data_IF_368856218999
#
_entry.id   IF_368856218999
#
_cell.length_a   1.000
_cell.length_b   1.000
_cell.length_c   1.000
_cell.angle_alpha   90.00
_cell.angle_beta   90.00
_cell.angle_gamma   90.00
#
_symmetry.space_group_name_H-M   'P 1'
#
loop_
_entity.id
_entity.type
_entity.pdbx_description
1 polymer ?
#
# COMPACT_ATOMS: atom_id res chain seq x y z
N UNK A 1 6.62 -56.26 8.63
CA UNK A 1 7.57 -55.68 8.59
C UNK A 1 5.94 -54.72 7.92
N UNK A 2 5.56 -53.71 8.85
CA UNK A 2 4.43 -52.64 7.96
C UNK A 2 4.71 -51.86 7.32
N UNK A 3 4.69 -51.43 6.26
CA UNK A 3 5.06 -50.02 5.44
C UNK A 3 3.31 -49.48 5.98
N UNK A 4 3.67 -48.26 6.50
CA UNK A 4 2.83 -47.30 6.55
C UNK A 4 3.07 -46.48 5.70
N UNK A 5 2.08 -46.16 4.24
CA UNK A 5 2.28 -45.46 3.93
C UNK A 5 1.87 -43.99 3.93
N UNK A 6 2.64 -43.22 4.11
CA UNK A 6 2.09 -41.56 4.13
C UNK A 6 0.87 -41.03 3.50
N UNK A 7 0.02 -41.34 5.03
CA UNK A 7 -1.48 -40.22 4.28
C UNK A 7 -1.13 -39.06 3.79
N UNK A 8 -1.52 -38.77 2.44
CA UNK A 8 -1.23 -37.71 2.11
C UNK A 8 -2.35 -36.16 3.88
N UNK A 9 -1.63 -35.55 3.75
CA UNK A 9 -1.85 -34.35 4.30
C UNK A 9 -2.96 -34.40 3.69
N UNK A 10 -4.40 -34.64 4.08
CA UNK A 10 -5.44 -33.62 3.41
C UNK A 10 -5.55 -32.35 3.70
N UNK A 11 -5.51 -31.39 2.58
CA UNK A 11 -5.24 -30.10 2.29
C UNK A 11 -6.55 -29.61 3.26
N UNK A 12 -6.27 -28.48 3.83
CA UNK A 12 -7.58 -27.48 4.53
C UNK A 12 -8.56 -26.95 3.62
N UNK A 13 -9.91 -26.35 3.93
CA UNK A 13 -10.11 -25.91 3.27
C UNK A 13 -9.28 -24.59 2.29
N UNK A 14 -8.55 -23.88 3.86
CA UNK A 14 -7.69 -22.34 3.33
C UNK A 14 -6.40 -22.76 1.83
N UNK A 15 -5.88 -24.02 2.13
CA UNK A 15 -5.30 -24.13 0.89
C UNK A 15 -6.10 -24.47 -0.26
N UNK A 16 -6.83 -25.30 -0.24
CA UNK A 16 -7.34 -25.68 -1.73
C UNK A 16 -8.00 -24.52 -1.84
N UNK A 17 -8.98 -23.45 -1.44
CA UNK A 17 -9.14 -22.37 -1.84
C UNK A 17 -7.84 -21.48 -2.35
N UNK A 18 -7.00 -21.06 -1.27
CA UNK A 18 -5.83 -20.49 -2.15
C UNK A 18 -5.19 -21.50 -3.55
N UNK A 19 -4.92 -22.36 -3.35
CA UNK A 19 -4.61 -23.67 -4.27
C UNK A 19 -4.98 -22.82 -6.12
N UNK A 20 -6.67 -22.73 -5.99
CA UNK A 20 -7.48 -23.08 -6.92
C UNK A 20 -7.39 -20.96 -7.22
N UNK A 21 -7.11 -20.06 -6.36
CA UNK A 21 -7.33 -18.55 -6.83
C UNK A 21 -5.89 -18.38 -7.27
N UNK A 22 -5.27 -18.94 -6.72
CA UNK A 22 -3.55 -18.53 -7.21
C UNK A 22 -3.39 -19.25 -8.88
N UNK A 23 -3.81 -20.67 -9.11
CA UNK A 23 -3.86 -21.18 -10.35
C UNK A 23 -4.78 -19.93 -11.46
N UNK A 24 -6.19 -19.73 -11.22
CA UNK A 24 -6.62 -18.87 -11.93
C UNK A 24 -6.24 -17.18 -12.27
N UNK A 25 -5.24 -16.75 -10.80
CA UNK A 25 -4.62 -15.53 -11.50
C UNK A 25 -3.77 -16.09 -11.95
N UNK A 26 -2.39 -16.71 -12.12
CA UNK A 26 -0.95 -16.98 -12.82
C UNK A 26 -2.15 -17.58 -14.39
N UNK A 27 -2.92 -18.21 -14.47
CA UNK A 27 -3.61 -18.05 -15.61
C UNK A 27 -4.53 -17.02 -16.58
N UNK A 28 -4.59 -16.25 -15.79
CA UNK A 28 -5.43 -14.85 -16.17
C UNK A 28 -4.07 -13.71 -16.53
N UNK A 29 -3.24 -13.80 -15.28
CA UNK A 29 -2.70 -12.69 -15.87
C UNK A 29 -0.94 -13.00 -16.40
N UNK A 30 -1.41 -13.07 -17.67
CA UNK A 30 -0.39 -13.02 -18.90
C UNK A 30 0.51 -11.52 -18.63
N UNK A 31 1.44 -11.54 -19.66
CA UNK A 31 1.92 -10.09 -19.92
C UNK A 31 0.93 -8.82 -20.11
N UNK A 32 -0.73 -9.24 -20.40
CA UNK A 32 -1.07 -7.85 -20.34
C UNK A 32 -2.24 -7.46 -19.37
N UNK A 33 -2.61 -6.12 -19.25
CA UNK A 33 -3.47 -6.29 -18.02
C UNK A 33 -4.87 -6.95 -18.36
N UNK A 34 -5.93 -7.32 -17.44
CA UNK A 34 -6.61 -8.08 -17.25
C UNK A 34 -7.69 -7.19 -16.83
N UNK A 35 -8.98 -7.08 -16.76
CA UNK A 35 -10.02 -6.70 -15.70
C UNK A 35 -10.51 -7.67 -14.69
N UNK A 36 -10.76 -7.15 -13.19
CA UNK A 36 -10.41 -7.68 -11.86
C UNK A 36 -11.53 -9.01 -12.33
N UNK A 37 -12.89 -8.20 -12.86
CA UNK A 37 -14.35 -9.15 -12.61
C UNK A 37 -14.46 -10.05 -13.63
N UNK A 38 -13.61 -10.51 -14.52
CA UNK A 38 -12.73 -11.70 -15.20
C UNK A 38 -12.47 -12.48 -15.03
N UNK A 39 -11.61 -12.25 -14.12
CA UNK A 39 -10.65 -13.01 -12.73
C UNK A 39 -11.68 -13.27 -11.63
N UNK A 40 -12.30 -12.72 -10.98
CA UNK A 40 -13.34 -13.13 -10.34
C UNK A 40 -14.24 -13.98 -10.63
N UNK A 41 -14.64 -13.71 -12.08
CA UNK A 41 -15.94 -14.74 -12.65
C UNK A 41 -15.21 -16.30 -12.74
N UNK A 42 -13.79 -16.00 -12.72
CA UNK A 42 -12.96 -17.37 -13.26
C UNK A 42 -13.08 -18.09 -12.01
N UNK A 43 -13.06 -17.62 -10.86
CA UNK A 43 -12.87 -18.12 -9.27
C UNK A 43 -14.25 -18.19 -8.93
N UNK A 44 -15.02 -18.00 -9.32
CA UNK A 44 -16.64 -17.63 -9.31
C UNK A 44 -17.57 -19.01 -9.27
N UNK A 45 -16.52 -19.47 -11.09
CA UNK A 45 -16.74 -20.78 -11.69
C UNK A 45 -16.01 -21.92 -11.49
N UNK A 46 -14.93 -21.74 -10.60
CA UNK A 46 -14.11 -22.70 -9.86
C UNK A 46 -14.46 -23.49 -8.62
N UNK A 47 -15.95 -22.71 -8.21
CA UNK A 47 -15.92 -23.00 -6.92
C UNK A 47 -16.53 -24.79 -6.67
N UNK A 48 -16.43 -25.19 -8.09
CA UNK A 48 -17.26 -26.66 -7.52
C UNK A 48 -16.39 -27.49 -7.73
N UNK A 49 -17.01 -28.58 -6.76
CA UNK A 49 -15.98 -29.68 -6.01
C UNK A 49 -15.04 -29.63 -4.93
N UNK A 50 -15.17 -28.40 -4.08
CA UNK A 50 -14.59 -27.85 -3.24
C UNK A 50 -15.97 -27.81 -2.08
N UNK A 51 -15.19 -27.84 -0.56
CA UNK A 51 -16.15 -27.87 0.48
C UNK A 51 -16.96 -26.32 0.70
N UNK A 52 -17.68 -26.00 1.89
CA UNK A 52 -18.47 -25.23 1.45
C UNK A 52 -17.67 -23.58 2.03
N UNK A 53 -16.87 -24.19 3.23
CA UNK A 53 -15.46 -23.16 3.75
C UNK A 53 -14.68 -22.86 2.34
N UNK A 54 -14.00 -23.80 1.92
CA UNK A 54 -13.10 -23.02 0.71
C UNK A 54 -14.12 -22.44 -0.17
N UNK A 55 -15.31 -22.80 -0.14
CA UNK A 55 -16.28 -22.07 -1.54
C UNK A 55 -16.38 -20.82 -1.05
N UNK A 56 -16.91 -20.29 0.31
CA UNK A 56 -17.24 -19.58 0.60
C UNK A 56 -15.82 -18.58 1.07
N UNK A 57 -14.96 -18.74 1.47
CA UNK A 57 -13.14 -17.82 1.26
C UNK A 57 -12.96 -17.49 -0.22
N UNK A 58 -13.41 -18.44 -1.51
CA UNK A 58 -13.20 -17.95 -2.55
C UNK A 58 -14.09 -16.81 -3.34
N UNK A 59 -15.47 -16.81 -2.87
CA UNK A 59 -16.41 -15.83 -2.84
C UNK A 59 -15.90 -14.49 -2.43
N UNK A 60 -15.44 -14.92 -1.08
CA UNK A 60 -15.29 -13.60 -0.45
C UNK A 60 -14.02 -12.65 -0.81
N UNK A 61 -13.28 -14.07 -1.69
CA UNK A 61 -11.88 -13.03 -2.19
C UNK A 61 -12.26 -12.58 -3.38
N UNK A 62 -12.77 -12.88 -4.26
CA UNK A 62 -13.31 -12.84 -5.84
C UNK A 62 -14.20 -11.16 -5.33
N UNK A 63 -14.96 -11.29 -4.12
CA UNK A 63 -15.85 -9.89 -4.08
C UNK A 63 -14.84 -9.02 -3.47
N UNK A 64 -14.06 -9.69 -2.46
CA UNK A 64 -12.88 -8.35 -1.98
C UNK A 64 -11.72 -7.31 -3.25
N UNK A 65 -11.71 -8.68 -4.31
CA UNK A 65 -10.90 -8.00 -5.43
C UNK A 65 -11.40 -6.84 -6.37
N UNK A 66 -12.38 -7.53 -6.27
CA UNK A 66 -13.64 -6.55 -7.22
C UNK A 66 -14.10 -5.09 -6.83
N UNK A 67 -14.30 -5.12 -5.23
CA UNK A 67 -14.53 -4.17 -4.60
C UNK A 67 -13.20 -3.10 -4.03
N UNK A 68 -11.80 -3.74 -4.10
CA UNK A 68 -10.38 -3.02 -4.25
C UNK A 68 -10.14 -2.55 -5.72
N UNK A 69 -10.36 -3.07 -6.34
CA UNK A 69 -9.96 -2.89 -7.63
C UNK A 69 -10.86 -1.93 -9.03
N UNK A 70 -12.29 -1.52 -8.23
CA UNK A 70 -13.20 -0.81 -8.99
C UNK A 70 -12.45 0.09 -9.43
N UNK A 71 -12.00 -0.03 -11.05
CA UNK A 71 -12.09 1.25 -12.12
C UNK A 71 -10.28 0.71 -12.27
N UNK A 72 -9.70 0.07 -12.28
CA UNK A 72 -8.39 -0.39 -12.52
C UNK A 72 -8.12 -1.56 -13.24
N UNK A 73 -7.08 -1.52 -13.64
CA UNK A 73 -6.54 -2.88 -14.00
C UNK A 73 -5.56 -4.31 -13.66
N UNK A 74 -6.00 -5.54 -13.76
CA UNK A 74 -4.58 -6.49 -13.10
C UNK A 74 -3.76 -6.27 -13.98
N UNK A 75 -2.08 -6.57 -14.02
CA UNK A 75 -1.72 -6.79 -14.99
C UNK A 75 -0.05 -7.46 -14.17
N UNK A 76 1.39 -8.05 -14.73
CA UNK A 76 2.44 -8.17 -14.50
C UNK A 76 3.16 -6.84 -14.04
N UNK A 77 3.52 -6.63 -12.73
CA UNK A 77 4.24 -5.79 -12.50
C UNK A 77 5.55 -5.77 -11.88
N UNK A 78 6.57 -4.69 -12.21
CA UNK A 78 8.00 -5.34 -11.69
C UNK A 78 7.92 -5.52 -10.20
N UNK A 79 9.15 -6.27 -9.35
CA UNK A 79 9.16 -7.26 -8.08
C UNK A 79 9.39 -6.04 -7.11
N UNK A 80 8.15 -5.95 -6.18
CA UNK A 80 8.34 -5.03 -4.89
C UNK A 80 7.20 -3.79 -5.05
N UNK A 81 6.43 -3.81 -6.86
CA UNK A 81 5.60 -2.74 -7.11
C UNK A 81 4.26 -3.12 -6.51
N UNK A 82 3.15 -3.07 -6.02
CA UNK A 82 1.96 -3.51 -5.39
C UNK A 82 0.55 -2.94 -6.57
N UNK A 83 0.78 -1.95 -6.98
CA UNK A 83 0.03 -0.82 -7.71
C UNK A 83 0.64 0.37 -8.40
N UNK A 84 0.59 0.54 -9.53
CA UNK A 84 1.02 2.03 -10.46
C UNK A 84 -0.26 2.50 -10.82
N UNK A 85 -0.53 4.11 -10.50
CA UNK A 85 -1.47 4.67 -11.29
C UNK A 85 -0.97 5.29 -12.36
N UNK A 86 -1.34 5.41 -13.46
CA UNK A 86 -1.16 6.01 -14.62
C UNK A 86 -1.92 7.34 -15.35
N UNK A 87 -1.49 7.73 -16.59
CA UNK A 87 -2.63 8.53 -16.91
C UNK A 87 -3.31 8.01 -17.50
N UNK A 88 -3.69 6.52 -18.34
CA UNK A 88 -4.30 5.71 -18.19
C UNK A 88 -5.44 4.97 -17.77
N UNK A 89 -5.19 5.55 -16.05
CA UNK A 89 -5.67 4.75 -15.45
C UNK A 89 -4.49 3.68 -14.59
N UNK A 90 -5.20 3.17 -13.44
CA UNK A 90 -4.33 2.73 -12.40
C UNK A 90 -4.46 1.07 -12.71
N UNK A 91 -3.34 0.53 -12.32
CA UNK A 91 -2.83 -1.32 -12.11
C UNK A 91 -2.53 -1.78 -11.38
N UNK A 92 -3.03 -3.05 -10.71
CA UNK A 92 -2.48 -3.70 -9.53
C UNK A 92 -1.82 -4.94 -9.95
N UNK A 93 -0.60 -5.09 -8.69
CA UNK A 93 0.21 -6.12 -9.77
C UNK A 93 -0.18 -7.42 -8.93
N UNK A 94 -0.29 -8.42 -10.10
CA UNK A 94 -0.63 -9.51 -10.09
C UNK A 94 -0.47 -10.25 -8.21
N UNK A 95 0.82 -10.14 -8.19
CA UNK A 95 1.34 -10.74 -6.74
C UNK A 95 0.65 -10.52 -5.79
N UNK A 96 -0.40 -8.56 -5.80
CA UNK A 96 -0.86 -8.58 -4.89
C UNK A 96 -2.16 -9.31 -4.71
N UNK A 97 -2.44 -10.35 -5.77
CA UNK A 97 -3.49 -10.75 -5.37
C UNK A 97 -3.65 -12.31 -5.06
N UNK A 98 -2.63 -12.88 -5.03
CA UNK A 98 -2.20 -14.28 -4.47
C UNK A 98 -2.32 -14.60 -2.82
N UNK A 99 -2.34 -15.50 -2.79
CA UNK A 99 -2.93 -16.03 -1.53
C UNK A 99 -1.33 -16.92 -1.06
N UNK A 100 -0.73 -16.23 0.04
CA UNK A 100 0.11 -16.92 0.47
C UNK A 100 -0.14 -17.59 1.38
N UNK A 101 0.84 -19.26 1.66
CA UNK A 101 0.23 -19.90 3.03
C UNK A 101 -1.02 -20.26 3.72
N UNK A 102 -2.30 -20.29 2.58
CA UNK A 102 -3.65 -20.15 2.72
C UNK A 102 -4.43 -19.00 3.37
N UNK A 103 -3.65 -17.98 3.47
CA UNK A 103 -4.02 -16.96 4.56
C UNK A 103 -4.81 -15.87 3.35
N UNK A 104 -5.90 -16.19 3.19
CA UNK A 104 -7.04 -15.85 2.18
C UNK A 104 -7.21 -14.03 3.20
N UNK A 105 -7.28 -14.19 3.85
CA UNK A 105 -7.55 -12.56 4.80
C UNK A 105 -6.28 -11.88 4.66
N UNK A 106 -5.40 -12.30 4.58
CA UNK A 106 -4.07 -11.26 4.64
C UNK A 106 -3.99 -11.14 2.79
N UNK A 107 -4.15 -11.74 2.23
CA UNK A 107 -4.61 -11.67 0.64
C UNK A 107 -5.73 -10.21 0.50
N UNK A 108 -6.71 -10.62 1.04
CA UNK A 108 -8.15 -9.71 0.86
C UNK A 108 -7.39 -8.15 1.48
N UNK A 109 -7.02 -8.20 2.88
CA UNK A 109 -6.15 -6.91 3.31
C UNK A 109 -5.22 -6.45 2.33
N UNK A 110 -4.70 -6.79 2.08
CA UNK A 110 -3.03 -6.55 0.84
C UNK A 110 -4.13 -5.86 -0.15
N UNK A 111 -5.11 -6.74 -0.86
CA UNK A 111 -5.43 -6.18 -2.06
C UNK A 111 -6.57 -4.50 -1.95
N UNK A 112 -7.25 -4.62 -0.47
CA UNK A 112 -7.82 -3.62 0.01
C UNK A 112 -6.54 -2.39 -0.25
N UNK A 113 -5.51 -2.56 1.01
CA UNK A 113 -4.26 -1.42 1.23
C UNK A 113 -4.10 -0.75 -0.49
N UNK A 114 -3.91 -1.51 -1.13
CA UNK A 114 -3.05 -1.44 -3.02
C UNK A 114 -4.51 -0.84 -3.28
N UNK A 115 -5.63 -1.05 -3.45
CA UNK A 115 -6.20 -0.89 -4.74
C UNK A 115 -7.15 0.83 -3.72
N UNK A 116 -6.91 0.76 -2.26
CA UNK A 116 -6.95 2.48 -1.72
C UNK A 116 -5.81 3.32 -2.02
N UNK A 117 -4.78 2.54 -2.04
CA UNK A 117 -3.54 3.50 -2.31
C UNK A 117 -3.49 3.74 -3.68
N UNK A 118 -3.58 3.28 -4.94
CA UNK A 118 -4.07 3.49 -5.90
C UNK A 118 -5.28 4.67 -6.05
N UNK A 119 -6.09 4.74 -5.80
CA UNK A 119 -7.47 5.52 -5.41
C UNK A 119 -7.02 6.46 -5.29
N UNK A 120 -6.30 6.65 -3.86
CA UNK A 120 -5.52 8.20 -3.27
C UNK A 120 -4.83 8.69 -4.16
N UNK A 121 -3.96 8.43 -4.97
CA UNK A 121 -3.41 8.59 -6.28
C UNK A 121 -3.76 9.42 -6.88
N UNK A 122 -5.20 9.06 -7.66
CA UNK A 122 -5.89 9.79 -8.58
C UNK A 122 -6.55 10.43 -7.80
N UNK A 123 -7.12 10.17 -6.74
CA UNK A 123 -7.73 11.45 -6.05
C UNK A 123 -6.66 12.63 -5.82
N UNK A 124 -5.85 12.41 -5.96
CA UNK A 124 -5.03 13.89 -5.38
C UNK A 124 -4.30 14.26 -7.08
N UNK A 125 -4.18 13.29 -8.05
CA UNK A 125 -3.57 14.13 -8.93
C UNK A 125 -2.22 13.50 -9.35
N UNK A 126 -1.84 12.78 -9.09
CA UNK A 126 -0.52 12.16 -8.74
C UNK A 126 -0.23 10.90 -9.32
N UNK A 127 -0.43 10.84 -10.80
CA UNK A 127 -0.22 9.81 -11.89
C UNK A 127 0.90 9.34 -11.96
N UNK A 128 1.88 9.94 -11.78
CA UNK A 128 3.37 10.09 -12.06
C UNK A 128 4.17 8.55 -11.52
N UNK A 129 4.48 7.60 -12.81
CA UNK A 129 5.66 7.18 -12.27
C UNK A 129 6.85 7.89 -12.38
N UNK A 130 7.68 7.81 -10.93
CA UNK A 130 8.44 9.05 -10.55
C UNK A 130 9.06 10.01 -11.35
N UNK A 131 8.32 11.35 -11.78
CA UNK A 131 9.34 12.15 -12.72
C UNK A 131 9.26 12.84 -11.60
N UNK A 132 11.02 12.42 -11.42
CA UNK A 132 12.03 13.58 -11.16
C UNK A 132 11.79 14.46 -12.27
N UNK A 133 11.69 15.62 -11.92
CA UNK A 133 11.23 16.79 -12.81
C UNK A 133 12.50 16.86 -13.17
N UNK A 134 12.88 16.81 -14.60
CA UNK A 134 14.35 17.49 -15.52
C UNK A 134 14.10 18.67 -14.95
N UNK A 135 14.47 19.76 -14.55
CA UNK A 135 14.91 21.17 -14.83
C UNK A 135 13.43 22.10 -14.08
N UNK A 136 13.75 22.41 -12.69
CA UNK A 136 14.07 24.04 -12.54
C UNK A 136 14.40 24.07 -10.99
N UNK A 137 16.01 24.54 -11.28
CA UNK A 137 17.07 24.98 -9.80
C UNK A 137 17.19 24.20 -8.79
N UNK A 138 18.31 24.06 -8.38
CA UNK A 138 18.80 23.45 -7.21
C UNK A 138 18.17 24.10 -5.79
N UNK A 139 16.78 24.42 -5.81
CA UNK A 139 15.88 24.31 -4.62
C UNK A 139 15.41 23.74 -4.06
N UNK A 140 15.03 23.23 -2.72
CA UNK A 140 14.18 21.82 -2.70
C UNK A 140 12.61 22.44 -2.62
N UNK A 141 12.21 21.42 -3.03
CA UNK A 141 10.63 21.65 -3.33
C UNK A 141 9.95 22.09 -2.15
N UNK A 142 9.94 21.32 -1.11
CA UNK A 142 9.21 21.78 0.07
C UNK A 142 10.68 21.64 1.27
N UNK A 143 10.54 22.82 2.15
CA UNK A 143 11.56 22.69 3.55
C UNK A 143 10.38 22.71 4.60
N UNK A 144 10.45 21.57 5.28
CA UNK A 144 9.45 21.53 6.57
C UNK A 144 10.27 20.82 7.90
N UNK A 145 10.25 21.05 8.55
CA UNK A 145 11.04 21.08 10.13
C UNK A 145 12.79 21.36 9.94
N UNK A 146 12.94 21.98 8.88
CA UNK A 146 14.42 22.22 8.52
C UNK A 146 14.67 21.12 7.37
N UNK A 147 13.95 20.01 7.41
CA UNK A 147 14.28 18.79 6.32
C UNK A 147 13.87 19.62 5.08
N UNK A 148 14.84 19.12 3.88
CA UNK A 148 14.68 19.57 2.35
C UNK A 148 14.59 18.74 1.61
N UNK A 149 12.75 18.29 1.13
CA UNK A 149 12.27 17.83 0.29
C UNK A 149 12.84 18.31 -0.94
N UNK A 150 13.10 17.26 -2.10
CA UNK A 150 14.22 17.50 -3.51
C UNK A 150 12.84 17.49 -4.46
N UNK A 151 11.80 16.85 -3.97
CA UNK A 151 10.18 16.67 -5.00
C UNK A 151 8.98 16.97 -3.92
N UNK A 152 8.15 17.58 -4.85
CA UNK A 152 6.42 17.20 -3.78
C UNK A 152 6.31 15.29 -3.86
N UNK A 153 6.72 14.36 -4.07
CA UNK A 153 6.51 13.22 -3.98
C UNK A 153 6.55 12.78 -2.92
N UNK A 154 7.51 12.59 -2.09
CA UNK A 154 7.75 12.34 -0.44
C UNK A 154 6.34 12.87 0.23
N UNK A 155 6.04 14.30 0.44
CA UNK A 155 4.79 14.28 1.14
C UNK A 155 3.71 13.69 0.66
N UNK A 156 3.43 13.39 -0.83
CA UNK A 156 2.20 13.16 -1.03
C UNK A 156 2.03 11.73 -1.03
N UNK A 157 3.29 10.76 -1.45
CA UNK A 157 3.35 9.49 -0.68
C UNK A 157 2.88 9.21 0.89
N UNK A 158 3.29 10.35 1.62
CA UNK A 158 3.45 9.74 2.93
C UNK A 158 2.48 9.98 3.27
N UNK A 159 1.18 11.06 2.91
CA UNK A 159 -0.16 11.16 2.86
C UNK A 159 -0.97 10.35 2.19
N UNK A 160 -0.40 9.56 1.21
CA UNK A 160 -0.91 8.71 0.97
C UNK A 160 -0.97 7.12 1.44
N UNK A 161 0.27 7.23 2.34
CA UNK A 161 0.96 5.47 2.91
C UNK A 161 -0.60 6.07 4.30
N UNK A 162 -0.12 7.15 4.66
CA UNK A 162 -1.29 7.63 6.26
C UNK A 162 -2.39 7.03 5.64
N UNK A 163 -2.99 7.51 4.86
CA UNK A 163 -4.70 7.91 4.82
C UNK A 163 -5.01 6.13 4.13
N UNK A 164 -4.06 5.29 3.50
CA UNK A 164 -4.58 3.92 3.05
C UNK A 164 -4.22 2.71 3.83
N UNK A 165 -3.21 2.95 3.92
CA UNK A 165 -2.46 1.72 5.43
C UNK A 165 -0.71 1.08 5.34
N UNK A 166 -0.17 1.28 6.50
CA UNK A 166 1.29 1.06 5.92
C UNK A 166 1.62 -0.17 6.32
N UNK A 167 1.01 -1.24 6.19
CA UNK A 167 0.77 -2.74 7.03
C UNK A 167 2.11 -3.58 5.26
N UNK A 168 1.44 -3.32 3.93
CA UNK A 168 1.70 -4.19 2.86
C UNK A 168 2.73 -3.06 2.15
N UNK A 169 2.38 -1.69 2.82
CA UNK A 169 3.64 -1.04 1.63
C UNK A 169 5.23 -1.47 2.28
N UNK A 170 6.09 -0.97 0.96
CA UNK A 170 7.62 -1.47 1.12
C UNK A 170 8.18 -0.64 2.58
N UNK A 171 9.06 -0.95 2.63
CA UNK A 171 9.88 -0.18 3.65
C UNK A 171 10.32 1.46 3.51
N UNK A 172 10.81 1.56 2.03
CA UNK A 172 10.35 2.96 1.03
C UNK A 172 9.32 3.83 1.86
N UNK A 173 8.04 3.40 1.21
CA UNK A 173 7.22 4.20 2.02
C UNK A 173 6.54 4.39 2.90
N UNK A 174 6.80 3.09 3.89
CA UNK A 174 6.39 3.71 5.29
C UNK A 174 8.23 4.65 5.85
N UNK A 175 8.99 4.64 5.72
CA UNK A 175 10.19 5.78 5.81
C UNK A 175 9.68 6.95 5.18
N UNK A 176 9.04 7.14 4.26
CA UNK A 176 8.53 8.34 3.88
C UNK A 176 7.54 9.22 4.84
N UNK A 177 6.74 7.90 5.35
CA UNK A 177 5.82 8.03 6.15
C UNK A 177 6.11 8.87 7.59
N UNK A 178 7.50 8.37 8.13
CA UNK A 178 8.08 8.44 9.31
C UNK A 178 8.76 9.85 8.64
N UNK A 179 9.60 9.92 7.91
CA UNK A 179 10.63 11.20 7.96
C UNK A 179 9.30 12.25 7.60
N UNK A 180 8.25 12.52 6.91
CA UNK A 180 7.43 13.65 6.94
C UNK A 180 6.59 13.93 7.81
N UNK A 181 6.29 12.66 8.72
CA UNK A 181 5.68 13.20 9.98
C UNK A 181 6.59 13.81 10.99
N UNK A 182 8.29 13.05 11.23
CA UNK A 182 8.97 13.82 12.03
C UNK A 182 8.92 15.10 11.22
N UNK A 183 8.95 15.34 10.02
CA UNK A 183 9.21 16.82 9.16
C UNK A 183 8.53 17.85 10.06
N UNK A 184 7.31 17.27 9.96
CA UNK A 184 6.29 18.09 10.08
C UNK A 184 5.85 18.00 12.33
N UNK A 185 6.07 17.24 12.79
CA UNK A 185 6.39 17.93 14.22
C UNK A 185 7.05 18.37 14.53
N UNK A 186 8.66 18.43 13.78
CA UNK A 186 9.43 19.36 14.27
C UNK A 186 9.08 21.04 13.58
N UNK A 187 8.17 20.94 12.77
CA UNK A 187 7.88 22.10 12.42
C UNK A 187 6.62 22.60 13.12
N UNK A 188 6.15 21.53 14.00
CA UNK A 188 4.92 22.28 14.67
C UNK A 188 3.91 22.25 14.21
N UNK A 189 3.22 21.16 13.20
CA UNK A 189 2.70 21.06 12.22
C UNK A 189 2.46 19.28 12.86
N UNK A 190 0.87 18.86 11.51
CA UNK A 190 0.16 17.36 12.28
C UNK A 190 0.05 17.18 10.88
N UNK A 191 0.16 15.51 10.29
CA UNK A 191 0.53 15.28 9.28
C UNK A 191 -1.44 15.78 8.65
N UNK A 192 -2.01 16.06 9.23
CA UNK A 192 -3.21 16.75 8.85
C UNK A 192 -3.08 17.91 7.82
N UNK A 193 -2.34 18.73 8.59
CA UNK A 193 -1.65 19.88 8.06
C UNK A 193 -0.86 19.54 6.76
N UNK A 194 -0.36 18.59 6.54
CA UNK A 194 0.34 17.90 5.09
C UNK A 194 -0.74 17.80 4.09
N UNK A 195 -1.61 16.71 4.61
CA UNK A 195 -2.62 16.74 4.15
C UNK A 195 -3.32 17.57 3.35
N UNK A 196 -3.83 18.80 4.08
CA UNK A 196 -4.45 19.82 3.45
C UNK A 196 -3.63 20.23 2.28
N UNK A 197 -2.63 20.36 3.06
CA UNK A 197 -1.26 21.09 1.45
C UNK A 197 -1.43 20.15 0.69
N UNK A 198 -1.30 19.13 0.54
CA UNK A 198 -1.43 17.93 -0.25
C UNK A 198 -2.98 18.04 -1.04
N UNK A 199 -4.19 17.95 -0.52
CA UNK A 199 -5.09 17.82 -1.12
C UNK A 199 -5.05 19.27 -1.76
N UNK A 200 -4.74 20.83 -1.17
CA UNK A 200 -5.47 21.67 -2.23
C UNK A 200 -3.65 22.14 -2.79
N UNK A 201 -2.96 21.10 -3.07
CA UNK A 201 -2.10 21.71 -4.15
C UNK A 201 -0.94 22.40 -3.97
N UNK A 202 -1.23 23.10 -2.64
CA UNK A 202 -0.97 24.17 -2.08
C UNK A 202 0.62 24.38 -0.87
N UNK A 203 1.90 23.85 -0.87
CA UNK A 203 3.04 23.84 0.02
C UNK A 203 3.29 24.90 0.71
N UNK A 204 2.88 26.18 0.61
CA UNK A 204 3.15 27.08 0.73
C UNK A 204 2.72 27.38 2.58
N UNK A 205 1.83 26.30 2.49
CA UNK A 205 1.26 26.43 4.22
C UNK A 205 2.16 26.09 4.82
N UNK A 206 2.55 24.56 4.36
CA UNK A 206 3.57 24.33 5.13
C UNK A 206 5.03 24.15 5.07
N UNK A 207 5.31 24.80 4.36
CA UNK A 207 7.30 24.78 4.28
C UNK A 207 7.56 26.04 4.76
N UNK A 208 8.48 25.93 5.51
CA UNK A 208 9.16 26.63 6.53
C UNK A 208 9.54 27.97 6.29
N UNK A 209 10.20 27.75 4.62
CA UNK A 209 10.88 29.44 4.19
C UNK A 209 9.36 30.31 3.91
N UNK A 210 8.58 30.13 3.80
CA UNK A 210 7.32 30.88 3.85
C UNK A 210 6.53 31.35 5.34
N UNK A 211 6.69 30.81 6.54
CA UNK A 211 5.99 30.71 7.60
C UNK A 211 7.06 31.60 8.11
N UNK A 212 6.01 32.61 8.98
CA UNK A 212 6.52 33.70 9.80
C UNK A 212 7.47 33.49 10.43
N UNK A 213 8.53 33.65 11.28
CA UNK A 213 9.52 33.48 12.24
C UNK A 213 9.22 32.88 13.48
N UNK A 214 8.07 33.30 14.37
CA UNK A 214 7.28 32.97 15.34
C UNK A 214 6.63 31.43 15.32
N UNK A 215 6.01 30.88 13.53
CA UNK A 215 6.04 29.30 13.53
C UNK A 215 7.32 28.41 13.24
N UNK A 216 8.42 29.27 13.11
CA UNK A 216 9.58 28.26 12.72
C UNK A 216 10.03 27.72 14.19
N UNK A 217 10.71 26.35 13.76
CA UNK A 217 11.59 25.39 14.67
C UNK A 217 12.63 26.47 14.78
N UNK A 218 12.61 27.01 16.08
CA UNK A 218 14.14 27.26 16.67
C UNK A 218 15.30 26.99 16.03
N UNK A 219 16.74 27.08 15.83
CA UNK A 219 17.59 26.75 15.42
C UNK A 219 18.24 25.76 16.88
N UNK A 220 18.43 24.63 16.60
CA UNK A 220 19.17 24.17 18.12
C UNK A 220 17.97 23.25 18.96
N UNK A 221 17.01 23.68 18.79
CA UNK A 221 15.89 22.72 18.99
C UNK A 221 15.73 20.90 18.76
N UNK A 222 16.56 19.92 18.91
CA UNK A 222 16.41 18.57 18.61
C UNK A 222 15.05 18.38 18.58
N UNK A 223 14.18 17.68 18.03
CA UNK A 223 13.14 17.24 18.73
C UNK A 223 13.61 16.03 19.45
N UNK A 224 12.56 16.03 20.51
CA UNK A 224 13.63 14.96 21.92
C UNK A 224 13.05 13.73 21.46
N UNK A 225 14.07 13.03 21.12
CA UNK A 225 13.54 11.71 20.10
C UNK A 225 11.93 10.83 20.75
N UNK A 226 11.56 10.64 20.30
CA UNK A 226 9.89 9.81 20.40
C UNK A 226 10.18 8.97 21.18
N UNK A 227 9.88 8.94 22.86
CA UNK A 227 9.82 7.97 23.71
C UNK A 227 9.59 6.90 23.42
N UNK A 228 10.92 6.07 23.27
CA UNK A 228 11.01 4.70 23.13
C UNK A 228 9.60 4.02 23.91
N UNK A 229 9.16 2.63 23.05
CA UNK A 229 7.19 2.52 23.37
C UNK A 229 8.10 1.45 25.15
N UNK A 230 7.28 1.53 25.96
CA UNK A 230 7.34 0.57 26.58
C UNK A 230 7.98 -0.63 26.39
N UNK A 231 8.86 -1.35 27.17
CA UNK A 231 9.63 -2.14 27.37
C UNK A 231 8.45 -2.99 27.66
N UNK A 232 7.90 -4.40 27.19
CA UNK A 232 7.12 -5.24 27.64
C UNK A 232 7.85 -6.14 28.80
N UNK A 233 7.41 -5.62 29.79
CA UNK A 233 8.72 -6.64 31.15
C UNK A 233 7.23 -8.19 31.02
N UNK A 234 7.83 -8.91 30.62
CA UNK A 234 7.32 -10.79 30.43
C UNK A 234 7.63 -10.73 32.28
N UNK A 235 6.57 -11.08 32.70
CA UNK A 235 6.43 -11.62 34.03
C UNK A 235 6.11 -13.05 33.46
N UNK A 236 6.64 -13.77 34.04
CA UNK A 236 6.68 -15.47 34.30
C UNK A 236 6.21 -15.31 35.48
N UNK A 237 4.91 -16.20 34.97
CA UNK A 237 4.71 -17.72 35.97
C UNK A 237 3.58 -18.10 34.88
#
# INVERSE_FOLDING_TARGET
MGYNAPTASAQSPSEIAASRINAIVEQEVGDGPVAPKEIARKVEKDIHGVSAEARNQMQRWSKSMVDATKGGTVKKLDEGIGGVATPDGWHMAKETLKVSDGDIVTAEERMKETGNHEKSHIKHNHTAPMQTAANVHNRAALVLGGHSFKTDTEPVEAVTVDNTGKKFVSNGYRKHVDDVSAAAAAAGLTMNDVTNAVNSHDFTKIDDRTRPDSKKPKPGMNPSPVSKAPAFAGKKR
#
